data_IF_125736798185
#
_entry.id   IF_125736798185
#
_cell.length_a   1.000
_cell.length_b   1.000
_cell.length_c   1.000
_cell.angle_alpha   90.00
_cell.angle_beta   90.00
_cell.angle_gamma   90.00
#
_symmetry.space_group_name_H-M   'P 1'
#
loop_
_entity.id
_entity.type
_entity.pdbx_description
1 polymer ?
#
# COMPACT_ATOMS: atom_id res chain seq x y z
N UNK A 1 20.68 44.80 54.31
CA UNK A 1 21.58 43.80 53.51
C UNK A 1 20.81 42.54 52.88
N UNK A 2 20.46 42.47 51.74
CA UNK A 2 19.71 41.55 51.15
C UNK A 2 21.51 40.69 50.81
N UNK A 3 21.64 39.30 51.02
CA UNK A 3 22.91 38.22 50.76
C UNK A 3 21.76 38.00 49.52
N UNK A 4 22.52 38.20 48.04
CA UNK A 4 21.82 37.03 47.43
C UNK A 4 22.82 35.59 47.50
N UNK A 5 21.60 34.83 47.24
CA UNK A 5 21.99 33.67 47.32
C UNK A 5 22.24 33.14 45.89
N UNK A 6 23.39 33.05 45.82
CA UNK A 6 24.09 32.25 44.79
C UNK A 6 23.71 30.63 44.32
N UNK A 7 22.94 30.57 44.02
CA UNK A 7 22.60 29.21 44.13
C UNK A 7 23.74 28.20 43.32
N UNK A 8 24.22 27.49 43.35
CA UNK A 8 25.42 26.76 42.86
C UNK A 8 24.80 25.96 42.17
N UNK A 9 24.64 25.87 40.18
CA UNK A 9 24.63 24.84 39.67
C UNK A 9 24.81 23.34 39.92
N UNK A 10 24.60 22.49 40.54
CA UNK A 10 24.93 21.21 40.75
C UNK A 10 25.15 20.13 40.01
N UNK A 11 25.62 19.32 39.63
CA UNK A 11 25.53 18.38 38.75
C UNK A 11 24.19 17.07 38.70
N UNK A 12 23.86 16.89 37.63
CA UNK A 12 22.46 16.02 37.90
C UNK A 12 22.47 14.63 38.33
N UNK A 13 23.56 14.67 38.31
CA UNK A 13 24.35 13.04 38.91
C UNK A 13 24.91 12.95 40.17
N UNK A 14 25.41 14.10 40.46
CA UNK A 14 26.52 14.24 41.74
C UNK A 14 26.45 15.71 42.10
N UNK A 15 27.02 16.01 43.41
CA UNK A 15 26.91 17.28 44.13
C UNK A 15 28.12 18.81 43.20
N UNK A 16 29.08 18.38 42.31
CA UNK A 16 29.65 18.68 41.73
C UNK A 16 29.68 19.29 40.32
N UNK A 17 29.16 20.15 40.13
CA UNK A 17 29.04 20.78 38.39
C UNK A 17 29.61 21.92 37.91
N UNK A 18 29.68 21.25 37.03
CA UNK A 18 31.08 22.62 35.85
C UNK A 18 30.23 22.61 34.22
N UNK A 19 29.91 21.81 34.01
CA UNK A 19 29.63 21.69 32.62
C UNK A 19 28.13 21.85 32.24
N UNK A 20 27.82 22.63 31.57
CA UNK A 20 25.87 22.85 31.19
C UNK A 20 25.84 22.66 30.37
N UNK A 21 25.12 21.61 29.87
CA UNK A 21 24.17 21.34 28.40
C UNK A 21 22.78 22.61 28.38
N UNK A 22 23.16 23.08 27.38
CA UNK A 22 22.57 23.74 27.19
C UNK A 22 20.95 23.53 26.41
N UNK A 23 20.88 22.41 25.71
CA UNK A 23 19.85 21.41 25.14
C UNK A 23 18.88 20.97 26.27
N UNK A 24 19.55 20.42 27.30
CA UNK A 24 18.81 19.93 28.80
C UNK A 24 18.77 20.70 29.66
N UNK A 25 19.40 22.07 29.88
CA UNK A 25 19.55 23.03 31.23
C UNK A 25 19.87 22.46 32.03
N UNK A 26 20.48 21.49 32.24
CA UNK A 26 21.12 20.99 33.31
C UNK A 26 22.53 20.66 33.81
N UNK A 27 22.84 21.25 34.25
CA UNK A 27 24.39 21.38 35.05
C UNK A 27 25.06 19.64 35.40
N UNK A 28 26.98 19.54 34.85
CA UNK A 28 26.81 17.83 35.20
C UNK A 28 28.58 18.30 35.21
N UNK A 29 28.83 17.33 35.95
CA UNK A 29 30.37 16.60 36.32
C UNK A 29 30.76 16.30 34.90
N UNK A 30 32.51 16.50 35.23
CA UNK A 30 33.22 15.53 33.86
C UNK A 30 32.45 14.09 33.53
N UNK A 31 32.56 13.42 33.85
CA UNK A 31 32.27 11.86 33.77
C UNK A 31 30.74 11.90 33.41
N UNK A 32 30.02 12.27 34.53
CA UNK A 32 28.36 12.39 34.10
C UNK A 32 27.99 13.37 32.62
N UNK A 33 28.65 13.98 32.46
CA UNK A 33 28.53 15.05 31.00
C UNK A 33 28.79 14.28 29.72
N UNK A 34 30.07 13.20 29.94
CA UNK A 34 30.45 12.18 29.17
C UNK A 34 29.19 11.56 28.92
N UNK A 35 29.05 11.03 29.74
CA UNK A 35 27.75 9.31 30.20
C UNK A 35 26.08 10.46 29.36
N UNK A 36 25.60 11.49 29.71
CA UNK A 36 24.65 12.18 28.97
C UNK A 36 25.17 12.55 27.68
N UNK A 37 26.51 12.77 27.25
CA UNK A 37 26.73 12.75 25.78
C UNK A 37 26.34 11.85 24.56
N UNK A 38 26.69 10.67 25.61
CA UNK A 38 26.64 9.20 24.96
C UNK A 38 25.36 8.73 24.89
N UNK A 39 24.70 9.13 26.12
CA UNK A 39 22.95 8.51 25.99
C UNK A 39 22.46 9.81 25.01
N UNK A 40 22.52 10.81 25.23
CA UNK A 40 22.01 11.16 23.66
C UNK A 40 22.36 11.26 22.28
N UNK A 41 24.15 10.46 22.07
CA UNK A 41 24.25 9.60 20.67
C UNK A 41 23.10 8.96 20.75
N UNK A 42 22.82 7.64 21.38
CA UNK A 42 22.08 6.65 21.25
C UNK A 42 21.49 7.05 20.91
N UNK A 43 20.01 7.86 21.80
CA UNK A 43 19.08 8.54 21.54
C UNK A 43 18.81 8.57 20.36
N UNK A 44 19.86 9.66 19.58
CA UNK A 44 19.92 10.36 18.33
C UNK A 44 19.79 9.02 17.20
N UNK A 45 20.37 7.99 17.39
CA UNK A 45 20.55 7.01 16.63
C UNK A 45 19.29 6.48 16.49
N UNK A 46 18.73 5.89 17.56
CA UNK A 46 17.30 5.29 17.40
C UNK A 46 16.47 6.44 16.67
N UNK A 47 16.78 7.37 16.62
CA UNK A 47 15.43 8.29 16.23
C UNK A 47 15.65 8.67 14.80
N UNK A 48 16.95 8.14 14.36
CA UNK A 48 17.53 8.28 12.82
C UNK A 48 16.24 6.70 12.51
N UNK A 49 16.68 5.59 13.36
CA UNK A 49 15.85 4.90 13.28
C UNK A 49 14.86 4.43 12.49
N UNK A 50 14.50 5.13 13.59
CA UNK A 50 12.52 4.90 13.84
C UNK A 50 11.80 6.04 12.51
N UNK A 51 12.72 7.11 12.39
CA UNK A 51 12.11 8.22 11.06
C UNK A 51 12.65 6.99 9.98
N UNK A 52 13.86 6.57 9.75
CA UNK A 52 13.82 5.56 8.59
C UNK A 52 13.02 4.72 8.38
N UNK A 53 12.58 3.80 9.16
CA UNK A 53 11.21 3.02 9.79
C UNK A 53 9.94 3.54 9.07
N UNK A 54 9.85 4.63 9.83
CA UNK A 54 8.34 5.04 9.13
C UNK A 54 8.25 5.40 7.82
N UNK A 55 9.63 6.36 7.21
CA UNK A 55 9.35 6.78 5.52
C UNK A 55 9.63 5.64 5.27
N UNK A 56 9.76 4.44 5.25
CA UNK A 56 9.84 3.04 4.21
C UNK A 56 8.28 2.65 4.43
N UNK A 57 7.48 2.67 5.42
CA UNK A 57 6.04 1.81 6.02
C UNK A 57 5.32 3.30 4.93
N UNK A 58 5.73 4.41 5.01
CA UNK A 58 4.68 5.61 4.38
C UNK A 58 4.64 4.90 3.03
N UNK A 59 5.78 4.67 2.12
CA UNK A 59 6.73 4.53 0.97
C UNK A 59 5.67 3.08 0.94
N UNK A 60 5.85 1.79 1.16
CA UNK A 60 5.05 1.28 1.10
C UNK A 60 3.46 1.39 1.37
N UNK A 61 3.19 1.75 1.57
CA UNK A 61 1.47 1.95 1.85
C UNK A 61 0.90 2.71 0.78
N UNK A 62 2.28 3.67 0.43
CA UNK A 62 1.53 4.48 -0.80
C UNK A 62 1.63 3.63 -1.94
N UNK A 63 2.68 2.41 -2.27
CA UNK A 63 2.91 1.75 -3.39
C UNK A 63 1.31 0.75 -3.48
N UNK A 64 1.43 0.13 -2.29
CA UNK A 64 -0.29 -0.84 -2.34
C UNK A 64 -1.56 -0.12 -2.22
N UNK A 65 -2.01 1.39 -2.01
CA UNK A 65 -3.00 2.07 -2.29
C UNK A 65 -3.08 2.54 -3.58
N UNK A 66 -1.61 3.03 -4.50
CA UNK A 66 -1.70 2.95 -6.02
C UNK A 66 -2.33 1.45 -6.95
N UNK A 67 -1.28 0.60 -6.32
CA UNK A 67 -1.30 -0.95 -6.82
C UNK A 67 -3.15 -1.24 -6.74
N UNK A 68 -3.76 -0.59 -5.49
CA UNK A 68 -4.83 -1.38 -5.50
C UNK A 68 -6.09 -0.34 -6.29
N UNK A 69 -6.41 0.84 -6.63
CA UNK A 69 -6.57 1.54 -7.42
C UNK A 69 -6.60 1.70 -8.67
N UNK A 70 -5.57 1.07 -9.30
CA UNK A 70 -5.07 0.71 -11.04
C UNK A 70 -5.83 -1.02 -10.66
N UNK A 71 -6.03 -1.81 -9.70
CA UNK A 71 -6.44 -2.99 -9.89
C UNK A 71 -8.16 -2.40 -10.31
N UNK A 72 -8.66 -1.91 -9.54
CA UNK A 72 -9.96 -1.48 -9.31
C UNK A 72 -10.61 -0.68 -10.37
N UNK A 73 -9.66 0.14 -10.73
CA UNK A 73 -10.39 0.35 -12.67
C UNK A 73 -10.22 -0.63 -13.42
N UNK A 74 -9.42 -1.40 -13.68
CA UNK A 74 -9.06 -2.52 -14.24
C UNK A 74 -10.21 -4.22 -14.47
N UNK A 75 -11.03 -3.85 -12.94
CA UNK A 75 -11.97 -4.75 -12.85
C UNK A 75 -12.86 -3.94 -13.10
N UNK A 76 -13.25 -2.94 -12.97
CA UNK A 76 -14.67 -1.89 -13.61
C UNK A 76 -14.40 -1.73 -15.25
N UNK A 77 -13.24 -1.79 -15.50
CA UNK A 77 -13.02 -1.86 -17.32
C UNK A 77 -13.70 -3.20 -17.55
N UNK A 78 -13.19 -3.88 -16.85
CA UNK A 78 -13.58 -5.78 -17.75
C UNK A 78 -15.24 -5.98 -17.13
N UNK A 79 -15.96 -5.41 -16.28
CA UNK A 79 -17.35 -5.36 -15.99
C UNK A 79 -18.31 -4.99 -17.19
N UNK A 80 -17.81 -3.45 -17.66
CA UNK A 80 -18.16 -3.21 -18.25
C UNK A 80 -18.19 -3.47 -19.58
N UNK A 81 -17.08 -3.58 -20.49
CA UNK A 81 -16.58 -4.97 -21.29
C UNK A 81 -17.44 -6.12 -21.90
N UNK A 82 -17.51 -6.92 -20.57
CA UNK A 82 -17.75 -8.47 -20.32
C UNK A 82 -19.37 -7.57 -20.57
N UNK A 83 -20.18 -6.79 -19.95
CA UNK A 83 -21.67 -6.85 -19.96
C UNK A 83 -21.97 -6.37 -21.54
N UNK A 84 -21.31 -5.84 -21.96
CA UNK A 84 -21.23 -5.21 -23.68
C UNK A 84 -21.30 -6.37 -24.61
N UNK A 85 -20.36 -6.94 -24.13
CA UNK A 85 -20.22 -8.41 -25.03
C UNK A 85 -21.21 -9.29 -25.16
N UNK A 86 -21.91 -9.36 -23.97
CA UNK A 86 -23.10 -10.68 -23.44
C UNK A 86 -24.36 -10.09 -24.08
N UNK A 87 -24.60 -8.56 -24.17
CA UNK A 87 -25.49 -7.78 -24.65
C UNK A 87 -26.09 -7.90 -26.08
N UNK A 88 -24.65 -7.73 -26.81
CA UNK A 88 -24.52 -7.80 -28.22
C UNK A 88 -24.50 -9.47 -28.78
N UNK A 89 -23.82 -10.39 -27.85
CA UNK A 89 -24.57 -11.78 -27.81
C UNK A 89 -25.54 -12.05 -28.39
N UNK A 90 -26.53 -11.98 -26.97
CA UNK A 90 -27.42 -11.66 -26.56
C UNK A 90 -28.48 -11.22 -27.75
N UNK A 91 -28.32 -9.78 -28.41
CA UNK A 91 -28.63 -9.38 -29.47
C UNK A 91 -29.02 -10.06 -30.81
N UNK A 92 -27.58 -10.58 -30.70
CA UNK A 92 -27.74 -11.43 -32.34
C UNK A 92 -28.47 -12.72 -32.56
N UNK A 93 -28.04 -13.34 -31.17
CA UNK A 93 -29.02 -14.67 -31.31
C UNK A 93 -30.14 -13.90 -31.25
N UNK A 94 -31.12 -12.99 -30.92
CA UNK A 94 -32.55 -12.53 -30.92
C UNK A 94 -32.61 -12.31 -32.14
N UNK A 95 -31.41 -11.75 -33.04
CA UNK A 95 -32.27 -11.75 -34.58
C UNK A 95 -31.84 -12.83 -35.42
N UNK A 96 -31.12 -13.87 -35.31
CA UNK A 96 -31.41 -15.01 -35.67
C UNK A 96 -32.26 -15.72 -35.53
N UNK A 97 -32.91 -15.52 -34.33
CA UNK A 97 -34.12 -16.41 -34.21
C UNK A 97 -35.15 -15.94 -34.67
N UNK A 98 -35.39 -14.68 -34.71
CA UNK A 98 -36.33 -13.68 -35.84
C UNK A 98 -36.51 -13.69 -37.27
N UNK A 99 -35.40 -14.17 -37.68
CA UNK A 99 -34.72 -14.43 -39.34
C UNK A 99 -35.34 -15.77 -39.24
N UNK A 100 -35.03 -17.16 -38.88
CA UNK A 100 -35.53 -17.98 -38.61
C UNK A 100 -37.03 -17.75 -38.25
N UNK A 101 -37.70 -16.89 -37.42
CA UNK A 101 -39.16 -17.54 -37.10
C UNK A 101 -39.77 -17.06 -38.58
N UNK A 102 -39.18 -16.85 -39.45
CA UNK A 102 -39.78 -16.46 -41.00
C UNK A 102 -39.65 -17.40 -41.88
N UNK A 103 -38.85 -18.64 -41.28
CA UNK A 103 -38.56 -19.95 -41.94
C UNK A 103 -38.38 -21.31 -40.95
N UNK A 104 -39.60 -22.06 -40.72
CA UNK A 104 -39.57 -23.35 -40.27
C UNK A 104 -38.58 -24.07 -39.90
N UNK A 105 -37.98 -24.55 -38.62
CA UNK A 105 -37.14 -24.88 -37.84
C UNK A 105 -36.38 -24.84 -37.00
N UNK A 106 -36.24 -24.20 -35.80
CA UNK A 106 -35.92 -23.37 -34.88
C UNK A 106 -34.45 -24.11 -34.12
N UNK A 107 -34.86 -25.80 -34.07
CA UNK A 107 -34.03 -26.39 -32.78
C UNK A 107 -32.93 -26.39 -32.50
N UNK A 108 -31.92 -26.66 -34.01
CA UNK A 108 -30.50 -26.90 -33.99
C UNK A 108 -29.66 -25.69 -34.55
N UNK A 109 -30.47 -24.65 -34.13
CA UNK A 109 -29.36 -23.20 -34.39
C UNK A 109 -28.96 -22.70 -33.31
N UNK A 110 -29.52 -22.85 -32.22
CA UNK A 110 -29.69 -21.99 -31.42
C UNK A 110 -28.43 -22.85 -30.46
N UNK A 111 -28.46 -23.63 -30.13
CA UNK A 111 -27.29 -24.44 -29.60
C UNK A 111 -25.46 -24.52 -30.17
N UNK A 112 -25.98 -24.30 -31.33
CA UNK A 112 -24.15 -24.15 -32.15
C UNK A 112 -23.74 -22.51 -31.63
N UNK A 113 -25.07 -21.17 -31.71
CA UNK A 113 -24.33 -19.95 -30.97
C UNK A 113 -24.29 -19.92 -29.79
N UNK A 114 -25.03 -20.61 -29.07
CA UNK A 114 -24.80 -20.47 -27.50
C UNK A 114 -23.80 -21.11 -26.92
N UNK A 115 -23.45 -22.24 -28.07
CA UNK A 115 -21.82 -22.91 -27.55
C UNK A 115 -20.79 -22.63 -28.21
N UNK A 116 -20.53 -21.13 -27.69
CA UNK A 116 -18.99 -20.45 -27.96
C UNK A 116 -18.07 -21.01 -26.76
N UNK A 117 -17.57 -22.48 -27.17
CA UNK A 117 -16.20 -23.03 -26.19
C UNK A 117 -15.54 -21.95 -26.59
N UNK A 118 -15.01 -21.16 -27.17
CA UNK A 118 -13.97 -19.89 -27.27
C UNK A 118 -13.88 -19.35 -26.45
N UNK A 119 -15.03 -18.51 -25.70
CA UNK A 119 -15.56 -17.36 -24.97
C UNK A 119 -14.59 -17.96 -22.98
N UNK A 120 -14.91 -19.22 -22.68
CA UNK A 120 -14.63 -19.63 -21.62
C UNK A 120 -13.01 -19.85 -21.18
N UNK A 121 -12.42 -20.37 -22.45
CA UNK A 121 -11.08 -20.85 -22.66
C UNK A 121 -10.37 -19.41 -22.56
N UNK A 122 -10.21 -18.67 -23.00
CA UNK A 122 -10.32 -17.18 -23.49
C UNK A 122 -9.98 -16.77 -21.84
N UNK A 123 -11.23 -16.34 -21.37
CA UNK A 123 -11.42 -15.83 -20.16
C UNK A 123 -10.60 -16.29 -18.83
N UNK A 124 -10.46 -17.71 -18.91
CA UNK A 124 -10.07 -18.34 -17.84
C UNK A 124 -7.95 -18.66 -18.32
N UNK A 125 -7.81 -18.47 -20.00
CA UNK A 125 -6.12 -17.83 -19.77
C UNK A 125 -5.96 -16.21 -19.29
N UNK A 126 -6.77 -15.69 -19.61
CA UNK A 126 -6.64 -14.58 -19.19
C UNK A 126 -6.69 -14.29 -17.61
N UNK A 127 -8.05 -14.61 -16.86
CA UNK A 127 -7.49 -14.99 -15.47
C UNK A 127 -5.90 -15.66 -15.14
N UNK A 128 -5.59 -16.76 -15.30
CA UNK A 128 -4.75 -17.62 -15.13
C UNK A 128 -3.01 -17.10 -15.10
N UNK A 129 -3.29 -16.37 -16.50
CA UNK A 129 -2.08 -15.58 -16.63
C UNK A 129 -1.86 -14.08 -15.93
N UNK A 130 -2.90 -13.37 -15.49
CA UNK A 130 -3.03 -12.14 -14.31
C UNK A 130 -2.68 -12.69 -13.14
N UNK A 131 -2.77 -13.76 -12.58
CA UNK A 131 -3.08 -14.38 -11.40
C UNK A 131 -1.56 -14.79 -11.36
N UNK A 132 -1.06 -15.21 -12.76
CA UNK A 132 0.73 -16.06 -12.14
C UNK A 132 1.50 -14.48 -12.35
N UNK A 133 1.55 -13.47 -12.92
CA UNK A 133 2.44 -12.11 -13.07
C UNK A 133 1.82 -11.83 -11.42
N UNK A 134 0.87 -11.78 -10.90
CA UNK A 134 0.81 -11.21 -9.50
C UNK A 134 1.62 -11.91 -8.16
N UNK A 135 1.97 -13.10 -8.53
CA UNK A 135 2.87 -14.11 -8.14
C UNK A 135 4.33 -14.09 -8.09
N UNK A 136 5.00 -13.58 -9.27
CA UNK A 136 5.84 -13.24 -9.54
C UNK A 136 6.86 -12.19 -9.09
N UNK A 137 5.54 -10.89 -8.70
CA UNK A 137 5.86 -9.80 -8.18
C UNK A 137 5.80 -9.63 -6.60
N UNK A 138 5.64 -11.25 -6.24
CA UNK A 138 5.46 -10.95 -4.55
C UNK A 138 7.26 -11.50 -4.19
N UNK A 139 7.98 -12.06 -4.92
CA UNK A 139 9.33 -12.91 -4.85
C UNK A 139 10.32 -11.68 -5.72
#
# INVERSE_FOLDING_TARGET
MAAASVSKEVCKGCEQGVFTCTGCKSTFCKPHFEEHRQQLSVEFEHMIYDYDMLQQQLLSDQSIAKSYDILVERIDKWEVETAKCVREAAKRAREVVRQLSGKQEIESIVEQSVGTKTVQHQILRDITEGVFEIRKAQF
#
